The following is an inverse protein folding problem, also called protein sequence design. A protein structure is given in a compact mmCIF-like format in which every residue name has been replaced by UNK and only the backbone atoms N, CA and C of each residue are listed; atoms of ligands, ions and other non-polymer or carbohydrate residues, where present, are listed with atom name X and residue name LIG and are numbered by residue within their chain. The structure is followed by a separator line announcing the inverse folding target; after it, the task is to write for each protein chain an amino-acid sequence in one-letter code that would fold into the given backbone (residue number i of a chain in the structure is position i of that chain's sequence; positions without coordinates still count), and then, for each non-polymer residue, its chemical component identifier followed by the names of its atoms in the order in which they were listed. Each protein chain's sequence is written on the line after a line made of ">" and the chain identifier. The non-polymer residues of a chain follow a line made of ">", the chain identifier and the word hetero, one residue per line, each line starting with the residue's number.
data_IF_344642698097
#
_entry.id   IF_344642698097
#
_cell.length_a   1.000
_cell.length_b   1.000
_cell.length_c   1.000
_cell.angle_alpha   90.00
_cell.angle_beta   90.00
_cell.angle_gamma   90.00
#
_symmetry.space_group_name_H-M   'P 1'
#
loop_
_entity.id
_entity.type
_entity.pdbx_description
1 polymer ?
#
# COMPACT_ATOMS: atom_id res chain seq x y z
N UNK A 1 28.12 -0.41 2.03
CA UNK A 1 29.38 0.20 2.59
C UNK A 1 30.62 -1.16 2.89
N UNK A 2 30.32 -2.51 4.00
CA UNK A 2 31.38 -2.88 3.99
C UNK A 2 31.98 -3.95 2.99
N UNK A 3 31.17 -3.40 1.71
CA UNK A 3 31.99 -4.73 0.76
C UNK A 3 30.87 -6.04 0.40
N UNK A 4 30.54 -6.31 1.80
CA UNK A 4 30.11 -7.67 1.41
C UNK A 4 28.49 -7.86 0.67
N UNK A 5 28.45 -6.47 0.10
CA UNK A 5 26.93 -6.97 -0.81
C UNK A 5 26.98 -6.21 -1.76
N UNK A 6 26.96 -6.28 -3.02
CA UNK A 6 26.84 -5.21 -4.02
C UNK A 6 25.64 -5.14 -4.66
N UNK A 7 25.01 -3.81 -4.72
CA UNK A 7 23.79 -3.14 -5.20
C UNK A 7 23.39 -3.57 -6.31
N UNK A 8 24.64 -3.63 -7.55
CA UNK A 8 24.54 -3.67 -8.42
C UNK A 8 24.63 -5.01 -9.29
N UNK A 9 25.34 -5.99 -8.53
CA UNK A 9 25.65 -7.06 -9.26
C UNK A 9 23.91 -8.26 -8.76
N UNK A 10 23.99 -9.22 -9.88
CA UNK A 10 23.13 -10.32 -10.33
C UNK A 10 22.60 -10.52 -8.95
N UNK A 11 21.42 -10.90 -8.27
CA UNK A 11 21.23 -11.91 -7.70
C UNK A 11 21.16 -13.39 -8.31
N UNK A 12 21.53 -14.41 -7.23
CA UNK A 12 21.82 -15.82 -7.12
C UNK A 12 19.60 -16.01 -8.28
N UNK A 13 20.60 -16.78 -8.98
CA UNK A 13 18.79 -16.93 -9.40
C UNK A 13 18.03 -18.11 -8.88
N UNK A 14 18.72 -18.55 -8.25
CA UNK A 14 18.16 -19.76 -7.36
C UNK A 14 17.51 -19.77 -5.89
N UNK A 15 17.18 -17.80 -5.48
CA UNK A 15 16.66 -17.11 -4.73
C UNK A 15 15.42 -16.19 -5.26
N UNK A 16 15.24 -16.70 -6.69
CA UNK A 16 14.09 -15.91 -7.40
C UNK A 16 13.65 -16.51 -8.16
N UNK A 17 11.66 -16.22 -8.16
CA UNK A 17 10.91 -17.07 -9.19
C UNK A 17 11.38 -16.96 -10.58
N UNK A 18 11.25 -17.77 -11.52
CA UNK A 18 10.94 -17.95 -13.09
C UNK A 18 11.36 -16.54 -13.28
N UNK A 19 12.53 -16.50 -14.15
CA UNK A 19 12.49 -14.85 -15.19
C UNK A 19 11.52 -15.17 -16.33
N UNK A 20 10.44 -14.71 -17.02
CA UNK A 20 9.91 -15.50 -18.12
C UNK A 20 10.23 -14.16 -19.27
N UNK A 21 11.14 -13.19 -18.84
CA UNK A 21 11.66 -11.97 -20.18
C UNK A 21 12.88 -12.49 -20.84
N UNK A 22 13.00 -13.27 -21.74
CA UNK A 22 14.72 -13.14 -22.52
C UNK A 22 15.52 -12.24 -22.34
N UNK A 23 16.48 -12.36 -22.23
CA UNK A 23 17.70 -12.02 -22.57
C UNK A 23 18.08 -10.48 -21.96
N UNK A 24 16.67 -10.56 -20.74
CA UNK A 24 16.62 -8.79 -20.00
C UNK A 24 17.20 -9.00 -18.23
N UNK A 25 17.36 -7.83 -18.30
CA UNK A 25 18.49 -7.75 -17.03
C UNK A 25 18.80 -8.59 -15.71
N UNK A 26 19.30 -9.19 -14.77
CA UNK A 26 19.58 -9.62 -13.90
C UNK A 26 19.06 -8.89 -12.68
N UNK A 27 17.29 -9.52 -11.88
CA UNK A 27 17.26 -8.86 -10.67
C UNK A 27 18.49 -8.41 -9.81
N UNK A 28 18.69 -7.04 -9.70
CA UNK A 28 19.86 -6.67 -8.63
C UNK A 28 18.81 -6.01 -7.12
N UNK A 29 19.87 -5.82 -5.94
CA UNK A 29 19.61 -5.67 -4.90
C UNK A 29 18.65 -4.04 -4.80
N UNK A 30 19.92 -3.82 -5.96
CA UNK A 30 19.30 -2.07 -5.70
C UNK A 30 17.73 -1.63 -6.41
N UNK A 31 17.27 -2.73 -7.50
CA UNK A 31 15.90 -3.50 -8.11
C UNK A 31 15.16 -3.63 -7.09
N UNK A 32 15.46 -4.17 -5.92
CA UNK A 32 14.58 -4.77 -5.11
C UNK A 32 13.90 -3.89 -4.05
N UNK A 33 14.92 -2.93 -3.98
CA UNK A 33 14.68 -2.01 -2.63
C UNK A 33 14.37 -0.46 -3.32
N UNK A 34 14.28 -0.12 -4.56
CA UNK A 34 13.42 0.58 -5.19
C UNK A 34 11.81 0.06 -6.00
N UNK A 35 12.19 -0.92 -5.46
CA UNK A 35 10.57 -1.80 -6.35
C UNK A 35 10.73 -1.78 -7.75
N UNK A 36 11.85 -2.10 -8.66
CA UNK A 36 11.68 -2.00 -9.76
C UNK A 36 12.39 -3.45 -10.43
N UNK A 37 12.01 -4.84 -9.69
CA UNK A 37 12.35 -6.00 -9.78
C UNK A 37 11.75 -7.10 -10.70
N UNK A 38 10.22 -6.02 -10.57
CA UNK A 38 9.31 -7.10 -11.21
C UNK A 38 8.87 -8.42 -10.69
N UNK A 39 8.86 -8.30 -9.38
CA UNK A 39 8.47 -9.40 -8.53
C UNK A 39 7.14 -9.10 -8.26
N UNK A 40 6.43 -10.13 -8.13
CA UNK A 40 4.96 -10.28 -7.46
C UNK A 40 4.55 -9.45 -6.03
N UNK A 41 3.77 -8.62 -5.55
CA UNK A 41 3.82 -8.06 -4.31
C UNK A 41 3.90 -8.89 -3.10
N UNK A 42 2.86 -10.05 -3.18
CA UNK A 42 3.19 -10.82 -2.03
C UNK A 42 3.69 -12.17 -2.07
N UNK A 43 4.21 -12.27 -1.20
CA UNK A 43 4.97 -14.05 -0.74
C UNK A 43 3.83 -14.95 -0.55
N UNK A 44 4.25 -16.14 -1.23
CA UNK A 44 3.28 -17.60 -1.37
C UNK A 44 2.93 -17.87 0.07
N UNK A 45 3.59 -18.06 0.88
CA UNK A 45 3.63 -18.53 2.52
C UNK A 45 4.61 -17.63 3.31
N UNK A 46 4.01 -17.22 4.22
CA UNK A 46 4.19 -16.12 5.56
C UNK A 46 4.04 -14.60 5.10
N UNK A 47 3.31 -14.32 4.35
CA UNK A 47 2.60 -13.15 3.51
C UNK A 47 1.80 -11.93 4.50
N UNK A 48 0.93 -11.22 4.12
CA UNK A 48 0.09 -10.29 4.93
C UNK A 48 -1.38 -11.38 5.08
N UNK A 49 -1.28 -12.78 3.97
CA UNK A 49 -2.83 -13.39 4.66
C UNK A 49 -2.44 -14.35 5.24
N UNK A 50 -1.16 -14.86 5.52
CA UNK A 50 -0.69 -15.66 6.50
C UNK A 50 -0.26 -16.20 7.97
N UNK A 51 -0.92 -16.17 8.71
CA UNK A 51 -0.69 -16.23 10.10
C UNK A 51 -0.25 -16.91 10.92
N UNK A 52 0.88 -18.33 9.80
CA UNK A 52 1.66 -19.03 9.89
C UNK A 52 3.01 -19.28 11.04
N UNK A 53 3.20 -17.75 10.81
CA UNK A 53 4.89 -17.43 11.04
C UNK A 53 5.87 -18.74 10.93
N UNK A 54 5.81 -18.83 9.74
CA UNK A 54 7.42 -19.42 8.80
C UNK A 54 8.60 -19.20 8.60
N UNK A 55 8.88 -18.23 9.76
CA UNK A 55 10.23 -17.55 9.22
C UNK A 55 10.62 -17.04 7.87
N UNK A 56 11.62 -16.46 8.11
CA UNK A 56 12.24 -15.64 6.96
C UNK A 56 12.68 -16.28 5.62
N UNK A 57 13.58 -17.54 6.10
CA UNK A 57 14.24 -18.70 5.11
C UNK A 57 12.97 -19.44 4.17
N UNK A 58 12.41 -20.05 4.97
CA UNK A 58 10.71 -20.45 4.75
C UNK A 58 10.32 -19.59 3.62
N UNK A 59 9.90 -18.23 3.90
CA UNK A 59 8.91 -17.54 2.88
C UNK A 59 10.12 -16.84 1.97
N UNK A 60 11.03 -16.64 2.06
CA UNK A 60 11.75 -16.70 0.73
C UNK A 60 11.88 -18.28 -0.30
N UNK A 61 12.24 -19.06 0.49
CA UNK A 61 11.61 -20.20 0.12
C UNK A 61 10.95 -20.57 -1.43
N UNK A 62 9.86 -20.34 -0.53
CA UNK A 62 8.71 -20.29 -0.90
C UNK A 62 8.72 -19.19 -2.67
N UNK A 63 9.08 -18.58 -2.82
CA UNK A 63 9.56 -17.59 -3.91
C UNK A 63 9.88 -18.78 -5.79
N UNK A 64 10.64 -20.07 -4.95
CA UNK A 64 11.28 -20.57 -6.22
C UNK A 64 9.79 -20.95 -7.03
N UNK A 65 8.62 -21.30 -6.82
CA UNK A 65 7.05 -21.55 -7.11
C UNK A 65 6.51 -20.34 -8.20
N UNK A 66 6.84 -19.31 -7.88
CA UNK A 66 6.39 -17.96 -8.69
C UNK A 66 7.23 -18.11 -9.87
N UNK A 67 6.49 -16.11 -10.54
CA UNK A 67 7.00 -15.97 -12.29
C UNK A 67 7.27 -14.76 -11.74
N UNK A 68 8.19 -13.82 -12.39
CA UNK A 68 8.19 -12.51 -12.14
C UNK A 68 7.12 -11.82 -13.11
N UNK A 69 6.73 -10.68 -12.18
CA UNK A 69 5.29 -10.01 -13.39
C UNK A 69 5.92 -9.26 -14.05
N UNK A 70 6.93 -8.17 -13.96
CA UNK A 70 6.79 -7.26 -14.71
C UNK A 70 8.88 -7.40 -15.12
N UNK A 71 8.93 -7.02 -16.59
CA UNK A 71 10.37 -7.05 -17.02
C UNK A 71 11.07 -6.48 -15.38
N UNK A 72 12.89 -6.90 -15.26
CA UNK A 72 13.21 -6.19 -14.31
C UNK A 72 14.08 -4.87 -14.83
N UNK A 73 13.65 -3.36 -14.00
CA UNK A 73 13.99 -2.19 -14.41
C UNK A 73 13.05 -1.62 -15.43
N UNK A 74 11.86 -2.57 -15.71
CA UNK A 74 10.98 -2.00 -16.80
C UNK A 74 10.10 -1.04 -15.72
N UNK A 75 9.26 -0.97 -15.16
CA UNK A 75 8.54 0.34 -14.14
C UNK A 75 9.29 -0.44 -12.68
N UNK A 76 8.10 0.51 -11.87
CA UNK A 76 7.70 0.60 -10.71
C UNK A 76 6.68 -0.06 -9.73
N UNK A 77 6.72 -1.24 -9.24
CA UNK A 77 5.87 -1.90 -8.77
C UNK A 77 6.37 -2.24 -7.04
N UNK A 78 5.48 -1.69 -6.36
CA UNK A 78 5.94 -2.25 -5.05
C UNK A 78 5.70 -3.49 -4.59
N UNK A 79 6.74 -3.87 -3.67
CA UNK A 79 6.61 -5.32 -3.72
C UNK A 79 7.38 -5.46 -2.38
N UNK A 80 6.45 -6.51 -1.55
CA UNK A 80 6.91 -6.38 0.38
C UNK A 80 8.17 -7.92 -0.02
N UNK A 81 7.95 -8.77 -1.68
CA UNK A 81 8.89 -9.82 -1.41
C UNK A 81 10.04 -9.02 -1.81
N UNK A 82 10.10 -7.50 -2.40
CA UNK A 82 11.76 -7.23 -2.78
C UNK A 82 12.55 -6.46 -1.17
N UNK A 83 11.41 -6.20 -0.16
CA UNK A 83 12.51 -5.74 1.00
C UNK A 83 12.56 -7.08 1.47
N UNK A 84 11.33 -8.34 1.50
CA UNK A 84 12.42 -9.49 2.82
C UNK A 84 13.52 -10.38 1.76
N UNK A 85 13.72 -10.12 0.79
CA UNK A 85 14.33 -10.82 0.39
C UNK A 85 16.11 -9.87 0.32
N UNK A 86 15.77 -8.55 0.31
CA UNK A 86 16.80 -7.90 0.60
C UNK A 86 17.47 -7.88 2.28
N UNK A 87 16.42 -8.42 3.25
CA UNK A 87 16.48 -8.45 4.29
C UNK A 87 17.56 -9.95 4.25
N UNK A 88 16.83 -10.87 3.68
CA UNK A 88 17.32 -12.63 3.81
C UNK A 88 18.81 -12.05 3.34
N UNK A 89 19.12 -11.40 2.37
CA UNK A 89 20.43 -11.23 1.57
C UNK A 89 21.56 -10.65 2.71
N UNK A 90 21.05 -9.64 3.45
CA UNK A 90 21.85 -9.51 4.79
C UNK A 90 22.17 -10.30 5.87
N UNK A 91 21.09 -11.26 6.10
CA UNK A 91 21.56 -12.32 7.21
C UNK A 91 22.67 -13.49 6.79
N UNK A 92 22.53 -13.78 5.40
CA UNK A 92 23.78 -14.20 4.32
C UNK A 92 24.74 -13.56 4.34
N UNK A 93 25.06 -12.49 3.92
CA UNK A 93 25.85 -11.67 4.12
C UNK A 93 26.71 -11.78 5.39
N UNK A 94 25.84 -11.27 6.74
CA UNK A 94 26.50 -10.92 7.81
C UNK A 94 26.83 -12.20 8.89
N UNK A 95 26.08 -13.32 8.48
CA UNK A 95 25.96 -14.19 9.56
C UNK A 95 25.08 -14.63 10.11
N UNK A 96 24.59 -13.19 10.53
CA UNK A 96 23.47 -13.33 11.39
C UNK A 96 21.71 -12.85 11.58
N UNK A 97 20.98 -13.76 12.05
CA UNK A 97 19.48 -13.24 11.95
C UNK A 97 19.68 -11.94 11.74
N UNK A 98 18.34 -11.80 10.78
CA UNK A 98 18.18 -10.34 10.56
C UNK A 98 17.73 -9.67 11.09
N UNK A 99 16.89 -10.08 12.87
CA UNK A 99 16.01 -9.50 13.98
C UNK A 99 17.76 -8.76 14.73
N UNK A 100 18.60 -9.62 15.14
CA UNK A 100 19.86 -9.35 15.47
C UNK A 100 20.71 -8.85 14.78
N UNK A 101 20.91 -8.85 13.49
CA UNK A 101 21.05 -7.61 13.00
C UNK A 101 20.90 -6.21 13.11
N UNK A 102 19.72 -6.05 12.82
CA UNK A 102 19.24 -4.93 12.97
C UNK A 102 19.07 -4.19 14.34
N UNK A 103 19.15 -5.25 15.40
CA UNK A 103 19.33 -4.70 16.92
C UNK A 103 20.74 -4.07 17.10
N UNK A 104 21.67 -4.91 16.62
CA UNK A 104 22.96 -4.80 17.23
C UNK A 104 23.99 -3.19 16.18
N UNK A 105 23.18 -3.34 14.81
CA UNK A 105 23.58 -2.37 13.69
C UNK A 105 23.00 -1.11 13.80
N UNK A 106 21.23 -0.94 13.82
CA UNK A 106 20.58 -0.22 13.92
C UNK A 106 19.76 0.68 14.93
N UNK A 107 19.40 -0.29 16.02
CA UNK A 107 18.46 -0.09 16.89
C UNK A 107 19.30 0.46 18.56
N UNK A 108 20.57 -0.72 18.58
CA UNK A 108 20.73 0.00 19.80
C UNK A 108 21.81 1.35 19.94
N UNK A 109 22.42 1.26 18.18
CA UNK A 109 23.22 2.67 18.38
C UNK A 109 22.60 3.75 18.52
N UNK A 110 21.43 3.32 17.70
CA UNK A 110 20.18 5.14 18.06
C UNK A 110 19.16 5.02 19.16
N UNK A 111 19.65 3.97 19.97
CA UNK A 111 19.13 3.91 21.80
C UNK A 111 17.46 4.06 21.25
N UNK A 112 17.36 3.09 20.46
CA UNK A 112 16.06 2.81 20.32
C UNK A 112 15.69 1.50 20.69
N UNK A 113 15.36 1.95 22.42
CA UNK A 113 15.60 0.62 23.74
C UNK A 113 13.88 0.11 23.52
N UNK A 114 12.56 0.78 22.96
CA UNK A 114 11.46 0.39 22.93
C UNK A 114 11.05 0.00 21.48
N UNK A 115 12.26 -0.94 20.71
CA UNK A 115 11.96 -1.64 19.44
C UNK A 115 12.41 -2.94 19.00
N UNK A 116 12.10 -3.49 18.26
CA UNK A 116 12.21 -5.12 18.43
C UNK A 116 11.57 -5.04 16.85
N UNK A 117 12.50 -6.18 16.11
CA UNK A 117 12.01 -6.96 14.82
C UNK A 117 10.89 -8.36 15.09
N UNK A 118 10.55 -8.95 15.94
CA UNK A 118 10.48 -9.83 16.70
C UNK A 118 9.43 -9.84 17.67
N UNK A 119 8.13 -10.40 17.91
CA UNK A 119 7.25 -10.70 19.26
C UNK A 119 7.89 -10.92 20.13
N UNK A 120 9.21 -11.99 20.27
CA UNK A 120 10.16 -12.67 21.31
C UNK A 120 11.13 -11.38 21.80
N UNK A 121 11.45 -10.61 20.87
CA UNK A 121 12.68 -9.67 21.10
C UNK A 121 12.20 -8.49 22.01
N UNK A 122 10.72 -8.11 21.35
CA UNK A 122 9.83 -6.72 22.22
C UNK A 122 9.46 -7.36 23.36
N UNK A 123 9.41 -8.98 24.01
CA UNK A 123 8.65 -9.13 25.69
C UNK A 123 7.49 -9.24 25.24
N UNK A 124 6.58 -9.81 26.19
CA UNK A 124 5.60 -9.98 26.69
C UNK A 124 4.46 -8.47 26.98
N UNK A 125 3.34 -8.09 26.64
CA UNK A 125 2.79 -7.12 27.64
C UNK A 125 2.89 -5.56 26.54
N UNK A 126 3.89 -5.67 25.58
CA UNK A 126 4.34 -4.26 25.17
C UNK A 126 3.36 -4.15 23.59
N UNK A 127 2.98 -4.72 23.29
CA UNK A 127 1.81 -4.14 21.76
C UNK A 127 0.64 -3.90 22.11
N UNK A 128 0.34 -2.27 21.68
CA UNK A 128 -0.84 -2.05 22.25
C UNK A 128 -2.08 -2.39 21.57
N UNK A 129 -3.29 -2.40 22.02
CA UNK A 129 -4.73 -3.13 22.06
C UNK A 129 -4.80 -2.15 19.98
N UNK A 130 -5.04 -2.78 19.27
CA UNK A 130 -4.85 -2.23 17.79
C UNK A 130 -6.32 -3.02 17.65
N UNK A 131 -6.80 -2.25 16.75
CA UNK A 131 -8.43 -2.62 16.08
C UNK A 131 -8.18 -2.13 14.52
N UNK A 132 -9.18 -3.61 13.65
CA UNK A 132 -8.88 -4.13 12.45
C UNK A 132 -10.65 -3.27 12.30
N UNK A 133 -10.71 -2.71 10.85
CA UNK A 133 -12.07 -2.76 9.93
C UNK A 133 -11.81 -3.84 9.39
N UNK A 134 -12.37 -4.91 9.23
CA UNK A 134 -12.99 -5.98 8.37
C UNK A 134 -14.36 -6.08 7.82
N UNK A 135 -13.94 -6.56 6.59
CA UNK A 135 -15.08 -6.36 5.55
C UNK A 135 -16.35 -7.57 5.87
N UNK A 136 -17.42 -7.23 5.74
CA UNK A 136 -17.97 -8.67 6.15
C UNK A 136 -18.92 -9.11 4.87
N UNK A 137 -18.65 -8.57 3.70
CA UNK A 137 -19.00 -9.31 2.30
C UNK A 137 -20.29 -8.58 2.07
N UNK A 138 -20.81 -7.70 3.01
CA UNK A 138 -22.39 -7.40 2.46
C UNK A 138 -22.51 -6.01 2.24
N UNK A 139 -21.22 -4.99 1.69
CA UNK A 139 -21.28 -3.76 1.89
C UNK A 139 -20.66 -3.25 2.82
N UNK A 140 -20.72 -3.58 4.13
CA UNK A 140 -20.13 -2.89 5.74
C UNK A 140 -19.14 -3.60 5.89
N UNK A 141 -18.33 -2.94 7.52
CA UNK A 141 -17.26 -3.00 7.71
C UNK A 141 -17.39 -3.46 9.44
N UNK A 142 -17.38 -4.44 10.21
CA UNK A 142 -17.15 -4.92 11.51
C UNK A 142 -15.46 -4.62 11.66
N UNK A 143 -15.44 -4.21 12.99
CA UNK A 143 -14.19 -3.51 14.10
C UNK A 143 -13.99 -4.84 14.56
N UNK A 144 -12.70 -5.34 15.00
CA UNK A 144 -12.38 -6.56 15.11
C UNK A 144 -10.87 -6.05 15.92
N UNK A 145 -10.52 -6.85 17.04
CA UNK A 145 -9.27 -6.36 16.96
C UNK A 145 -8.04 -7.17 16.63
N UNK A 146 -7.07 -6.69 16.38
CA UNK A 146 -5.82 -6.83 15.29
C UNK A 146 -5.61 -8.38 15.90
N UNK A 147 -5.02 -9.03 14.87
CA UNK A 147 -4.23 -10.24 15.32
C UNK A 147 -3.04 -9.99 15.68
N UNK A 148 -1.96 -10.76 16.14
CA UNK A 148 -0.94 -10.55 16.74
C UNK A 148 0.04 -11.65 16.30
N UNK A 149 0.72 -11.73 15.40
CA UNK A 149 1.73 -12.77 14.90
C UNK A 149 2.91 -11.86 14.59
N UNK A 150 4.52 -12.67 14.49
CA UNK A 150 5.00 -12.41 13.42
C UNK A 150 5.12 -12.61 11.73
N UNK A 151 4.98 -11.80 11.50
CA UNK A 151 4.98 -11.38 9.45
C UNK A 151 6.39 -12.90 9.04
N UNK A 152 6.19 -13.53 8.21
CA UNK A 152 7.35 -13.99 7.50
C UNK A 152 8.41 -13.31 6.89
N UNK A 153 7.84 -12.44 6.65
CA UNK A 153 8.04 -11.07 5.67
C UNK A 153 8.61 -10.14 6.90
N UNK A 154 9.37 -10.62 7.76
CA UNK A 154 9.72 -9.73 8.95
C UNK A 154 10.44 -8.08 8.70
N UNK A 155 11.43 -8.11 7.33
CA UNK A 155 12.32 -7.17 7.00
C UNK A 155 11.18 -6.35 5.66
N UNK A 156 9.85 -7.08 6.09
CA UNK A 156 9.61 -5.60 5.16
C UNK A 156 8.36 -4.74 5.86
N UNK A 157 7.67 -5.47 7.19
CA UNK A 157 6.57 -4.79 7.76
C UNK A 157 6.31 -5.22 9.18
N UNK A 158 7.61 -6.00 9.87
CA UNK A 158 7.02 -6.40 11.22
C UNK A 158 8.04 -5.77 12.64
N UNK A 159 8.62 -4.13 12.16
CA UNK A 159 9.14 -3.36 13.22
C UNK A 159 8.14 -3.04 14.23
N UNK A 160 8.31 -3.54 15.09
CA UNK A 160 7.45 -2.76 16.52
C UNK A 160 7.96 -1.51 17.26
N UNK A 161 7.73 -0.51 17.08
CA UNK A 161 8.53 0.77 18.19
C UNK A 161 7.30 1.71 18.23
N UNK A 162 7.98 2.38 18.91
CA UNK A 162 7.46 4.07 19.73
C UNK A 162 7.76 4.84 18.61
N UNK A 163 7.22 6.01 18.97
CA UNK A 163 6.90 7.35 17.98
C UNK A 163 8.62 7.99 18.35
N UNK A 164 8.94 8.09 19.95
CA UNK A 164 10.50 8.14 20.57
C UNK A 164 11.34 7.89 19.31
N UNK A 165 11.27 6.44 19.49
CA UNK A 165 11.93 5.80 18.86
C UNK A 165 12.56 5.71 17.17
N UNK A 166 11.82 6.02 16.42
CA UNK A 166 11.19 6.09 15.12
C UNK A 166 11.57 7.70 14.80
N UNK A 167 11.27 8.60 16.16
CA UNK A 167 11.80 9.86 15.69
C UNK A 167 13.27 9.86 15.97
N UNK A 168 14.30 8.95 16.89
CA UNK A 168 15.41 8.80 17.20
C UNK A 168 16.20 8.76 15.75
N UNK A 169 15.39 7.38 14.99
CA UNK A 169 15.72 7.22 13.46
C UNK A 169 15.60 8.60 12.82
N UNK A 170 14.86 9.01 12.74
CA UNK A 170 14.43 10.44 11.90
C UNK A 170 15.56 11.08 12.26
N UNK A 171 15.51 11.47 13.15
CA UNK A 171 17.07 12.69 13.84
C UNK A 171 18.18 12.05 13.35
N UNK A 172 18.81 11.14 13.09
CA UNK A 172 19.91 10.24 12.67
C UNK A 172 20.32 10.61 11.49
N UNK A 173 19.03 10.42 10.67
CA UNK A 173 19.09 10.70 8.88
C UNK A 173 19.22 12.27 8.55
N UNK A 174 18.51 13.48 9.78
CA UNK A 174 18.86 14.23 9.20
C UNK A 174 19.69 15.14 9.75
N UNK A 175 20.76 14.38 10.00
CA UNK A 175 21.97 15.14 10.81
C UNK A 175 23.03 13.97 10.27
N UNK A 176 22.71 13.11 8.89
CA UNK A 176 24.12 12.79 8.01
C UNK A 176 24.03 11.03 8.49
N UNK A 177 23.06 10.49 8.48
CA UNK A 177 22.66 8.83 8.91
C UNK A 177 23.43 8.94 10.58
N UNK A 178 23.92 9.48 11.66
CA UNK A 178 23.95 9.20 12.84
C UNK A 178 24.62 8.59 12.76
N UNK A 179 26.18 8.19 11.76
CA UNK A 179 27.04 7.31 12.41
C UNK A 179 26.58 5.73 11.37
N UNK A 180 25.37 5.49 11.26
CA UNK A 180 25.00 4.17 10.38
C UNK A 180 25.77 4.27 8.79
N UNK A 181 25.25 5.46 8.09
CA UNK A 181 26.05 5.31 6.98
C UNK A 181 26.85 6.92 6.45
N UNK A 182 27.45 6.96 5.15
CA UNK A 182 27.93 7.69 5.16
C UNK A 182 27.07 8.83 4.20
N UNK A 183 27.26 10.08 4.49
CA UNK A 183 26.16 11.30 3.39
C UNK A 183 25.88 10.74 2.50
N UNK A 184 26.85 10.19 2.06
CA UNK A 184 26.54 10.18 -0.23
C UNK A 184 25.76 9.29 -0.31
N UNK A 185 26.06 7.92 0.83
CA UNK A 185 24.93 6.79 0.34
C UNK A 185 23.48 7.13 1.19
N UNK A 186 23.51 8.39 2.04
CA UNK A 186 22.12 8.38 2.60
C UNK A 186 21.33 9.03 1.24
N UNK A 187 22.26 10.13 0.54
CA UNK A 187 21.90 11.31 -0.87
C UNK A 187 21.80 9.90 -1.74
N UNK A 188 22.00 8.82 -2.18
CA UNK A 188 21.75 8.04 -2.92
C UNK A 188 20.54 7.13 -2.91
N UNK A 189 20.37 7.26 -0.99
CA UNK A 189 19.00 6.50 -0.77
C UNK A 189 17.86 7.38 -0.94
N UNK A 190 17.89 8.64 -0.74
CA UNK A 190 17.15 9.67 -1.15
C UNK A 190 16.67 10.36 -2.48
N UNK A 191 17.37 9.39 -3.40
CA UNK A 191 17.41 9.63 -4.92
C UNK A 191 16.80 8.53 -5.48
N UNK A 192 15.65 9.31 -6.66
CA UNK A 192 14.55 7.71 -7.01
C UNK A 192 15.69 7.20 -7.76
N UNK A 193 15.32 5.90 -7.74
CA UNK A 193 16.54 5.32 -8.83
C UNK A 193 15.83 4.31 -10.50
N UNK A 194 16.68 4.47 -10.74
CA UNK A 194 16.51 3.91 -12.76
C UNK A 194 15.35 4.77 -13.10
N UNK A 195 15.36 6.07 -12.56
CA UNK A 195 14.46 6.79 -13.35
C UNK A 195 14.96 8.13 -13.29
N UNK A 196 14.67 9.24 -14.74
CA UNK A 196 14.61 10.38 -14.70
C UNK A 196 13.52 11.56 -14.07
N UNK A 197 12.81 10.99 -13.09
CA UNK A 197 11.74 11.74 -12.32
C UNK A 197 12.35 12.12 -11.14
N UNK A 198 12.01 12.88 -10.83
CA UNK A 198 12.85 13.71 -9.66
C UNK A 198 11.88 13.20 -8.32
N UNK A 199 10.77 11.80 -8.28
CA UNK A 199 10.00 12.04 -7.20
C UNK A 199 10.05 10.34 -7.60
N UNK A 200 9.17 9.99 -6.84
CA UNK A 200 8.89 7.77 -7.25
C UNK A 200 10.26 7.10 -5.45
N UNK A 201 10.21 6.04 -5.84
CA UNK A 201 11.36 5.40 -4.88
C UNK A 201 12.56 5.52 -4.71
N UNK A 202 13.13 5.84 -3.76
CA UNK A 202 14.94 5.59 -3.83
C UNK A 202 15.09 4.27 -3.31
N UNK A 203 16.16 4.07 -2.27
CA UNK A 203 16.46 3.22 -1.58
C UNK A 203 15.96 2.86 -0.37
N UNK A 204 14.68 1.85 -0.09
CA UNK A 204 14.11 2.20 0.99
C UNK A 204 13.33 3.10 1.70
N UNK A 205 13.24 3.96 0.69
CA UNK A 205 12.10 5.65 0.37
C UNK A 205 11.67 5.94 0.01
N UNK A 206 10.41 6.99 -0.04
CA UNK A 206 9.68 7.51 -1.20
C UNK A 206 9.99 8.14 -0.97
N UNK A 207 10.17 9.08 -2.74
CA UNK A 207 10.83 10.89 -2.36
C UNK A 207 9.78 11.73 -3.10
N UNK A 208 9.43 12.74 -2.70
CA UNK A 208 8.55 13.84 -2.97
C UNK A 208 8.92 14.91 -2.84
N UNK A 209 7.67 15.48 -2.35
CA UNK A 209 7.93 17.11 -2.33
C UNK A 209 6.89 17.52 -1.24
N UNK A 210 7.10 18.68 -0.22
CA UNK A 210 6.25 18.64 0.57
C UNK A 210 6.22 20.52 0.26
N UNK A 211 4.83 20.94 -0.33
CA UNK A 211 4.88 22.47 -0.12
C UNK A 211 6.36 23.01 -1.27
N UNK A 212 6.79 22.00 -2.21
CA UNK A 212 8.22 22.53 -2.46
C UNK A 212 9.22 22.41 -1.95
N UNK A 213 9.40 21.69 -0.70
CA UNK A 213 10.47 21.15 -0.20
C UNK A 213 10.82 19.49 -0.48
N UNK A 214 11.87 18.55 -0.95
CA UNK A 214 12.22 17.85 -0.68
C UNK A 214 11.76 16.56 0.14
N UNK A 215 10.19 15.86 0.60
CA UNK A 215 10.22 15.35 0.99
C UNK A 215 11.12 13.47 0.82
N UNK A 216 11.24 13.09 1.90
CA UNK A 216 11.76 11.69 2.32
C UNK A 216 10.90 10.77 3.29
N UNK A 217 10.28 9.52 2.97
CA UNK A 217 9.99 9.13 3.96
C UNK A 217 9.17 7.55 3.57
N UNK A 218 8.22 7.61 4.50
CA UNK A 218 7.56 5.93 4.36
C UNK A 218 6.24 6.15 4.94
N UNK A 219 5.09 5.14 4.28
CA UNK A 219 3.85 5.07 4.98
C UNK A 219 3.65 3.06 5.36
N UNK A 220 2.94 2.93 6.21
CA UNK A 220 2.73 1.61 7.09
C UNK A 220 1.23 1.65 7.23
N UNK A 221 0.97 0.52 6.87
CA UNK A 221 -0.31 -0.52 7.42
C UNK A 221 -0.36 -2.08 7.18
N UNK A 222 -0.17 -2.38 8.58
CA UNK A 222 -0.65 -3.84 9.07
C UNK A 222 -1.19 -3.71 10.11
N UNK A 223 -2.51 -4.74 10.47
CA UNK A 223 -3.52 -5.28 11.12
C UNK A 223 -3.47 -4.27 12.05
N UNK A 224 -4.52 -3.71 11.63
CA UNK A 224 -4.87 -2.94 12.95
C UNK A 224 -3.86 -0.97 13.43
N UNK A 225 -2.84 -1.01 12.49
CA UNK A 225 -1.98 0.34 12.51
C UNK A 225 -1.68 0.92 11.31
N UNK A 226 -1.65 1.67 11.53
CA UNK A 226 -1.30 3.00 9.97
C UNK A 226 -0.57 3.98 11.05
N UNK A 227 0.47 4.01 10.13
CA UNK A 227 2.17 5.36 10.48
C UNK A 227 1.88 6.11 8.98
N UNK A 228 2.68 7.12 9.14
CA UNK A 228 3.26 8.01 8.76
C UNK A 228 4.90 8.38 9.23
N UNK A 229 5.76 8.46 8.24
CA UNK A 229 7.21 8.83 8.50
C UNK A 229 7.91 9.87 7.44
N UNK A 230 8.22 10.85 7.48
CA UNK A 230 8.07 11.84 6.86
C UNK A 230 9.06 12.97 7.11
N UNK A 231 10.37 13.07 6.38
CA UNK A 231 11.41 14.15 6.67
C UNK A 231 11.32 15.39 5.35
N UNK A 232 11.84 16.51 5.93
CA UNK A 232 12.18 17.85 5.06
C UNK A 232 13.87 17.60 5.46
N UNK A 233 14.63 17.12 4.83
CA UNK A 233 16.18 17.18 4.73
C UNK A 233 16.97 18.45 5.11
N UNK A 234 16.46 18.93 3.83
CA UNK A 234 16.72 20.82 3.88
C UNK A 234 16.67 21.52 4.95
N UNK A 235 15.37 21.64 5.59
CA UNK A 235 15.09 22.01 7.18
C UNK A 235 15.40 21.27 8.28
N UNK A 236 15.89 20.02 8.20
CA UNK A 236 15.94 19.13 9.54
C UNK A 236 14.64 18.87 10.28
N UNK A 237 13.98 19.12 9.35
CA UNK A 237 12.43 18.59 10.37
C UNK A 237 11.72 17.07 10.11
N UNK A 238 11.30 16.41 10.60
CA UNK A 238 11.03 15.65 10.88
C UNK A 238 9.66 15.00 11.55
N UNK A 239 8.25 14.54 10.94
CA UNK A 239 7.18 14.10 11.54
C UNK A 239 7.00 12.69 11.78
N UNK A 240 6.26 11.92 12.75
CA UNK A 240 6.18 10.41 12.99
C UNK A 240 4.88 10.68 13.56
N UNK A 241 4.34 9.82 12.96
CA UNK A 241 2.92 9.39 13.08
C UNK A 241 2.62 7.94 13.19
N UNK A 242 1.74 7.81 14.50
CA UNK A 242 1.41 6.45 14.48
C UNK A 242 -0.05 6.07 14.82
N UNK A 243 -1.15 5.29 14.02
CA UNK A 243 -2.28 4.74 14.97
C UNK A 243 -2.10 3.10 14.88
N UNK A 244 -3.41 3.05 15.84
CA UNK A 244 -3.37 1.61 16.52
C UNK A 244 -4.97 1.34 15.57
N UNK A 245 -5.47 1.60 14.71
CA UNK A 245 -6.36 1.64 13.64
C UNK A 245 -5.63 1.48 11.86
N UNK A 246 -6.40 0.29 11.19
CA UNK A 246 -6.00 0.01 9.89
C UNK A 246 -7.04 0.81 9.22
N UNK A 247 -6.70 1.32 7.88
CA UNK A 247 -7.34 1.65 7.19
C UNK A 247 -7.65 3.43 7.47
N UNK A 248 -6.25 3.94 7.80
CA UNK A 248 -6.67 4.98 8.73
C UNK A 248 -5.73 6.01 7.97
N UNK A 249 -4.69 5.48 6.99
CA UNK A 249 -3.86 6.15 6.09
C UNK A 249 -3.73 7.87 5.78
N UNK A 250 -5.36 8.07 5.75
CA UNK A 250 -5.88 9.39 5.32
C UNK A 250 -5.45 10.06 6.59
N UNK A 251 -6.64 9.81 8.03
CA UNK A 251 -5.83 10.12 9.16
C UNK A 251 -5.02 10.53 9.55
N UNK A 252 -4.12 9.66 9.26
CA UNK A 252 -2.44 9.87 9.67
C UNK A 252 -2.12 10.92 8.59
N UNK A 253 -1.78 10.89 7.34
CA UNK A 253 -1.42 11.44 6.67
C UNK A 253 -2.00 12.73 6.90
N UNK A 254 -2.99 13.42 6.80
CA UNK A 254 -3.80 14.87 7.39
C UNK A 254 -2.82 15.69 8.90
N UNK A 255 -2.60 14.56 9.46
CA UNK A 255 -2.14 14.75 10.84
C UNK A 255 -0.49 15.56 10.32
N UNK A 256 -0.19 14.26 10.10
CA UNK A 256 1.09 14.39 9.33
C UNK A 256 1.67 15.94 9.21
N UNK A 257 0.40 15.92 7.60
CA UNK A 257 0.79 17.38 6.47
C UNK A 257 0.24 18.37 8.05
N UNK A 258 -0.68 18.55 8.74
CA UNK A 258 -0.77 19.51 9.40
C UNK A 258 0.71 19.61 10.42
N UNK A 259 1.04 18.75 11.02
CA UNK A 259 2.13 19.01 11.72
C UNK A 259 2.98 19.97 11.30
N UNK A 260 3.39 19.24 10.02
CA UNK A 260 4.76 19.48 8.67
C UNK A 260 4.72 20.64 8.34
N UNK A 261 3.24 21.53 8.68
CA UNK A 261 2.93 22.79 7.96
C UNK A 261 3.16 24.06 9.19
N UNK A 262 2.50 23.47 10.17
CA UNK A 262 3.08 24.29 11.48
C UNK A 262 4.54 24.48 11.68
N UNK A 263 5.06 23.35 11.44
CA UNK A 263 7.14 23.36 11.36
C UNK A 263 7.29 24.09 10.71
N UNK A 264 7.03 24.16 9.50
CA UNK A 264 7.40 25.39 8.55
C UNK A 264 6.85 26.53 8.74
N UNK A 265 5.99 27.10 8.99
CA UNK A 265 5.49 28.38 9.71
C UNK A 265 6.45 28.54 10.50
N UNK A 266 6.47 27.70 11.80
CA UNK A 266 7.87 28.11 12.55
C UNK A 266 9.04 28.02 12.30
N UNK A 267 9.69 27.39 11.35
CA UNK A 267 11.23 27.49 11.48
C UNK A 267 11.40 28.63 10.19
N UNK A 268 10.11 28.58 9.42
CA UNK A 268 10.72 29.59 7.99
C UNK A 268 9.79 30.82 7.80
N UNK A 269 8.90 30.59 8.54
CA UNK A 269 7.59 31.77 8.46
C UNK A 269 6.54 31.41 7.03
N UNK A 270 6.35 30.21 6.83
CA UNK A 270 5.97 29.58 5.55
C UNK A 270 4.50 29.43 5.92
N UNK A 271 3.57 29.99 5.84
CA UNK A 271 1.99 29.96 6.92
C UNK A 271 1.54 28.77 6.06
N UNK A 272 0.43 28.24 6.77
CA UNK A 272 -0.04 26.92 5.71
C UNK A 272 -1.15 27.62 4.51
N UNK A 273 -0.79 26.73 3.86
CA UNK A 273 -1.88 26.75 2.26
C UNK A 273 -3.78 26.85 3.09
N UNK A 274 -4.31 27.30 3.21
CA UNK A 274 -5.58 27.21 3.14
C UNK A 274 -6.51 27.43 1.92
N UNK A 275 -6.98 26.15 1.29
CA UNK A 275 -7.69 25.96 0.32
C UNK A 275 -9.27 26.89 0.49
N UNK A 276 -9.83 27.55 -0.49
CA UNK A 276 -10.95 27.88 0.09
C UNK A 276 -12.07 27.23 -0.34
N UNK A 277 -12.88 26.97 0.39
CA UNK A 277 -14.03 26.37 -0.03
C UNK A 277 -14.86 27.24 -0.93
N UNK A 278 -16.18 26.46 -2.10
CA UNK A 278 -16.94 27.15 -2.48
C UNK A 278 -18.19 26.90 -2.39
N UNK A 279 -19.16 27.76 -2.64
CA UNK A 279 -20.99 27.16 -2.57
C UNK A 279 -21.14 27.05 -3.83
N UNK A 280 -21.94 25.81 -4.02
CA UNK A 280 -22.12 25.34 -5.31
C UNK A 280 -23.86 24.98 -5.20
N UNK A 281 -24.81 25.76 -5.37
CA UNK A 281 -26.27 25.89 -5.21
C UNK A 281 -26.84 24.70 -5.55
N UNK A 282 -26.36 24.00 -6.67
CA UNK A 282 -26.49 22.72 -6.64
C UNK A 282 -25.80 21.59 -6.86
N UNK A 283 -26.14 20.58 -5.67
CA UNK A 283 -25.37 19.07 -6.11
C UNK A 283 -25.61 18.31 -6.24
N UNK A 284 -27.18 18.11 -7.30
CA UNK A 284 -27.76 17.21 -7.72
C UNK A 284 -26.77 16.55 -9.14
N UNK A 285 -26.15 17.37 -10.12
CA UNK A 285 -25.60 16.90 -11.03
C UNK A 285 -24.21 16.16 -10.94
N UNK A 286 -23.86 15.86 -9.56
CA UNK A 286 -22.92 15.39 -9.37
C UNK A 286 -23.23 14.02 -8.57
N UNK A 287 -24.10 13.79 -8.11
CA UNK A 287 -25.02 12.48 -7.50
C UNK A 287 -25.31 11.41 -8.74
N UNK A 288 -24.73 9.99 -8.32
CA UNK A 288 -24.73 8.94 -9.27
C UNK A 288 -23.47 7.85 -8.26
N UNK A 289 -24.28 6.44 -9.60
CA UNK A 289 -23.11 5.38 -9.51
C UNK A 289 -21.82 5.93 -10.79
N UNK A 290 -21.01 5.58 -10.24
CA UNK A 290 -19.67 5.66 -11.06
C UNK A 290 -19.30 4.22 -11.65
N UNK A 291 -18.20 4.04 -12.44
CA UNK A 291 -17.05 3.01 -12.45
C UNK A 291 -15.68 3.63 -13.39
N UNK A 292 -15.06 3.27 -12.92
CA UNK A 292 -13.19 3.21 -13.65
C UNK A 292 -13.20 1.76 -13.94
N UNK A 293 -12.11 1.49 -15.10
CA UNK A 293 -11.13 0.46 -14.76
C UNK A 293 -10.69 -0.50 -13.75
N UNK A 294 -10.90 -0.14 -13.10
CA UNK A 294 -10.38 -0.34 -11.07
C UNK A 294 -11.39 -0.25 -10.24
N UNK A 295 -12.19 0.65 -9.61
CA UNK A 295 -12.82 1.01 -8.91
C UNK A 295 -14.32 1.49 -9.04
N UNK A 296 -15.08 1.17 -8.12
CA UNK A 296 -16.66 1.56 -8.28
C UNK A 296 -16.92 3.04 -7.34
N UNK A 297 -17.50 4.22 -7.58
CA UNK A 297 -17.93 4.90 -6.70
C UNK A 297 -19.52 4.98 -6.89
N UNK A 298 -20.08 5.31 -5.44
CA UNK A 298 -21.45 5.51 -5.35
C UNK A 298 -21.13 7.25 -4.70
N UNK A 299 -22.27 8.41 -5.27
CA UNK A 299 -22.18 9.67 -4.77
C UNK A 299 -23.42 10.25 -4.37
N UNK A 300 -23.81 10.48 -3.44
CA UNK A 300 -25.21 11.33 -2.94
C UNK A 300 -24.97 12.81 -2.36
N UNK A 301 -26.22 13.54 -2.09
CA UNK A 301 -26.29 14.43 -1.30
C UNK A 301 -27.17 14.10 -0.61
N UNK A 302 -26.36 14.19 0.83
CA UNK A 302 -26.79 14.35 2.51
C UNK A 302 -26.60 15.58 3.00
N UNK A 303 -28.00 16.07 3.44
CA UNK A 303 -27.59 17.36 4.34
C UNK A 303 -27.11 18.32 3.76
N UNK A 304 -27.42 18.86 2.42
CA UNK A 304 -26.80 19.82 2.03
C UNK A 304 -25.22 19.72 1.07
N UNK A 305 -24.70 18.11 1.22
CA UNK A 305 -22.50 17.95 0.95
C UNK A 305 -23.16 16.45 0.29
N UNK A 306 -22.50 16.34 -0.67
CA UNK A 306 -21.77 15.38 -1.33
C UNK A 306 -21.41 14.33 -0.49
N UNK A 307 -21.71 13.12 -0.09
CA UNK A 307 -20.81 12.25 0.42
C UNK A 307 -20.98 11.23 -0.63
N UNK A 308 -19.36 10.51 -0.85
CA UNK A 308 -19.17 9.66 -1.35
C UNK A 308 -18.86 8.36 -0.79
N UNK A 309 -19.26 7.30 -1.47
CA UNK A 309 -18.59 5.75 -1.00
C UNK A 309 -17.40 5.53 -1.82
N UNK A 310 -16.39 5.35 -2.10
CA UNK A 310 -14.85 5.07 -3.29
C UNK A 310 -14.74 3.57 -2.82
N UNK A 311 -15.06 2.39 -3.84
CA UNK A 311 -14.87 0.76 -3.42
C UNK A 311 -15.22 0.68 -1.88
N UNK A 312 -16.27 0.86 -1.57
CA UNK A 312 -16.36 0.45 -0.17
C UNK A 312 -15.87 1.49 0.94
N UNK A 313 -15.09 2.84 0.76
CA UNK A 313 -14.80 3.44 1.48
C UNK A 313 -15.72 4.65 1.61
N UNK A 314 -16.29 5.30 2.73
CA UNK A 314 -16.89 6.48 3.29
C UNK A 314 -16.02 7.57 2.95
N UNK A 315 -16.59 8.85 2.03
CA UNK A 315 -15.50 9.78 1.98
C UNK A 315 -16.75 10.92 1.69
N UNK A 316 -16.14 12.56 2.19
CA UNK A 316 -16.53 13.49 2.29
C UNK A 316 -16.23 14.10 1.02
N UNK A 317 -16.71 14.65 0.27
CA UNK A 317 -16.90 15.41 -0.52
C UNK A 317 -16.77 17.34 -0.39
N UNK A 318 -15.50 18.09 -0.19
CA UNK A 318 -15.44 19.47 -0.13
C UNK A 318 -15.51 20.36 -0.99
N UNK A 319 -16.20 21.14 -1.81
CA UNK A 319 -16.16 21.42 -2.92
C UNK A 319 -15.21 23.10 -2.92
N UNK A 320 -14.12 22.96 -3.82
CA UNK A 320 -12.99 23.85 -3.95
C UNK A 320 -13.24 24.52 -5.03
N UNK A 321 -14.01 24.55 -5.84
CA UNK A 321 -14.68 24.66 -7.57
C UNK A 321 -15.58 24.77 -7.98
N UNK A 322 -16.08 25.27 -9.12
CA UNK A 322 -17.35 24.81 -10.01
C UNK A 322 -17.60 23.35 -10.09
N UNK A 323 -16.61 22.32 -10.34
CA UNK A 323 -16.62 21.22 -10.65
C UNK A 323 -15.37 20.27 -10.10
N UNK A 324 -15.10 20.95 -9.04
CA UNK A 324 -13.53 20.51 -8.42
C UNK A 324 -13.99 20.04 -7.23
N UNK A 325 -13.54 18.84 -6.79
CA UNK A 325 -13.52 18.80 -4.86
C UNK A 325 -12.73 18.40 -4.37
N UNK A 326 -12.41 18.21 -2.92
CA UNK A 326 -11.43 17.71 -2.05
C UNK A 326 -12.29 16.40 -1.30
N UNK A 327 -11.79 14.99 -1.82
CA UNK A 327 -12.13 13.69 -1.08
C UNK A 327 -11.18 13.68 0.00
N UNK A 328 -12.16 13.45 1.12
CA UNK A 328 -11.37 12.88 2.47
C UNK A 328 -12.25 12.11 2.70
N UNK A 329 -11.40 10.80 3.45
CA UNK A 329 -11.56 9.62 3.90
C UNK A 329 -10.99 9.17 4.86
N UNK A 330 -11.09 7.89 5.06
CA UNK A 330 -10.15 6.87 6.14
C UNK A 330 -8.38 6.72 5.34
N UNK A 331 -8.89 6.48 4.27
CA UNK A 331 -7.53 6.17 3.24
C UNK A 331 -6.90 7.62 2.96
N UNK A 332 -7.52 8.23 2.42
CA UNK A 332 -7.23 9.54 2.03
C UNK A 332 -7.37 10.54 2.51
N UNK A 333 -6.70 11.59 2.29
CA UNK A 333 -6.57 13.16 2.82
C UNK A 333 -6.25 14.00 1.08
N UNK A 334 -7.50 14.85 1.08
CA UNK A 334 -7.66 16.13 0.32
C UNK A 334 -7.21 15.57 -1.55
N UNK A 335 -8.12 14.16 -1.76
CA UNK A 335 -7.94 14.04 -3.19
C UNK A 335 -8.55 14.86 -3.83
N UNK A 336 -7.90 14.90 -4.98
CA UNK A 336 -8.71 15.69 -5.67
C UNK A 336 -9.90 14.97 -6.49
N UNK A 337 -10.71 15.28 -7.03
CA UNK A 337 -11.83 15.09 -7.42
C UNK A 337 -12.43 15.90 -8.80
N UNK A 338 -12.31 15.71 -9.84
CA UNK A 338 -13.02 16.96 -11.09
C UNK A 338 -13.66 16.30 -11.37
N UNK A 339 -14.89 16.63 -11.49
CA UNK A 339 -16.34 16.34 -12.30
C UNK A 339 -15.78 16.94 -14.11
N UNK A 340 -16.63 16.03 -15.01
CA UNK A 340 -16.89 16.53 -16.33
C UNK A 340 -18.19 16.53 -15.93
N UNK A 341 -18.92 17.71 -16.89
CA UNK A 341 -20.01 17.87 -17.26
C UNK A 341 -19.95 18.69 -18.92
N UNK A 342 -20.17 17.36 -19.61
CA UNK A 342 -21.19 18.08 -20.82
C UNK A 342 -21.35 19.20 -21.29
N UNK A 343 -21.19 20.78 -22.38
CA UNK A 343 -22.26 20.96 -22.07
C UNK A 343 -23.37 21.29 -23.10
N UNK A 344 -24.83 22.08 -22.23
CA UNK A 344 -25.94 21.55 -22.01
C UNK A 344 -26.37 20.42 -21.05
N UNK A 345 -25.50 19.33 -20.41
CA UNK A 345 -25.96 18.11 -19.92
C UNK A 345 -26.31 18.99 -18.07
N UNK A 346 -27.27 18.26 -17.63
CA UNK A 346 -27.91 18.16 -16.27
C UNK A 346 -27.36 17.48 -15.28
N UNK A 347 -26.58 16.34 -15.98
CA UNK A 347 -25.63 15.61 -15.17
C UNK A 347 -24.51 15.49 -15.33
N UNK A 348 -23.51 15.40 -13.87
CA UNK A 348 -22.07 14.95 -14.88
C UNK A 348 -21.63 13.82 -15.69
N UNK A 349 -20.90 13.59 -16.53
CA UNK A 349 -20.88 12.28 -17.14
C UNK A 349 -19.71 11.08 -16.52
N UNK A 350 -18.75 12.10 -15.93
CA UNK A 350 -17.59 11.51 -15.22
C UNK A 350 -17.38 12.47 -14.18
N UNK A 351 -15.87 11.39 -13.43
CA UNK A 351 -14.53 12.47 -12.65
C UNK A 351 -13.44 12.12 -13.18
N UNK A 352 -12.89 12.43 -12.62
CA UNK A 352 -11.10 11.82 -12.34
C UNK A 352 -10.66 11.85 -10.90
N UNK A 353 -10.14 11.40 -10.56
CA UNK A 353 -9.55 11.16 -9.10
C UNK A 353 -8.71 9.87 -8.95
N UNK A 354 -7.40 9.87 -8.58
CA UNK A 354 -6.34 9.16 -7.96
C UNK A 354 -5.70 8.85 -9.69
N UNK A 355 -5.43 9.33 -10.78
CA UNK A 355 -5.12 8.87 -11.82
C UNK A 355 -6.15 7.82 -12.59
N UNK A 356 -7.64 8.24 -12.13
CA UNK A 356 -8.46 7.29 -12.70
C UNK A 356 -9.93 7.96 -13.87
N UNK A 357 -10.02 7.36 -14.65
CA UNK A 357 -11.47 8.23 -15.04
C UNK A 357 -12.33 7.31 -14.86
N UNK A 358 -13.36 7.82 -13.86
CA UNK A 358 -14.66 7.39 -13.90
C UNK A 358 -15.32 7.55 -14.51
N UNK A 359 -16.54 6.84 -15.39
CA UNK A 359 -17.81 7.06 -15.80
C UNK A 359 -18.72 6.80 -15.21
N UNK A 360 -20.42 8.01 -15.66
CA UNK A 360 -21.20 7.59 -14.73
C UNK A 360 -21.87 6.16 -15.13
N UNK A 361 -22.42 5.53 -14.36
CA UNK A 361 -23.08 4.09 -14.76
C UNK A 361 -24.48 4.40 -15.50
N UNK A 362 -25.16 4.21 -16.22
CA UNK A 362 -26.43 4.13 -16.90
C UNK A 362 -27.51 3.84 -15.67
N UNK A 363 -28.52 4.14 -15.98
CA UNK A 363 -29.92 3.83 -14.90
C UNK A 363 -29.91 2.08 -15.31
N UNK A 364 -29.66 1.71 -15.68
CA UNK A 364 -30.13 -0.15 -16.58
C UNK A 364 -28.69 -0.16 -15.83
N UNK A 365 -28.92 -0.94 -14.98
CA UNK A 365 -27.66 -1.72 -14.46
C UNK A 365 -27.36 -3.42 -15.17
N UNK A 366 -26.69 -3.57 -15.70
CA UNK A 366 -26.69 -5.45 -16.25
C UNK A 366 -26.86 -6.41 -14.71
N UNK A 367 -27.21 -7.12 -14.88
CA UNK A 367 -26.53 -8.37 -13.90
C UNK A 367 -25.51 -8.85 -14.27
N UNK A 368 -24.86 -9.43 -13.15
CA UNK A 368 -23.99 -10.51 -13.51
C UNK A 368 -23.98 -11.60 -14.24
N UNK A 369 -23.07 -11.74 -15.51
CA UNK A 369 -23.47 -13.08 -16.12
C UNK A 369 -23.61 -14.24 -15.50
N UNK A 370 -24.73 -14.89 -15.50
CA UNK A 370 -24.84 -16.38 -14.13
C UNK A 370 -23.57 -17.02 -14.15
N UNK A 371 -22.88 -17.41 -15.21
CA UNK A 371 -21.29 -18.40 -15.63
C UNK A 371 -20.37 -17.99 -14.53
N UNK A 372 -20.48 -16.43 -13.68
CA UNK A 372 -19.40 -16.13 -12.85
C UNK A 372 -20.27 -16.03 -11.53
N UNK A 373 -21.88 -16.69 -11.06
CA UNK A 373 -22.19 -16.68 -9.87
C UNK A 373 -21.45 -18.01 -8.78
N UNK A 374 -20.82 -18.63 -9.56
CA UNK A 374 -20.21 -19.70 -8.43
C UNK A 374 -18.96 -19.02 -7.71
N UNK A 375 -18.58 -18.14 -8.42
CA UNK A 375 -17.06 -17.62 -8.19
C UNK A 375 -17.54 -16.54 -6.74
N UNK A 376 -18.58 -16.09 -6.32
CA UNK A 376 -19.07 -14.79 -5.45
C UNK A 376 -18.72 -15.56 -4.14
N UNK A 377 -18.00 -15.00 -3.28
CA UNK A 377 -17.71 -15.41 -1.94
C UNK A 377 -16.56 -15.36 -1.02
N UNK A 378 -16.51 -15.77 0.36
CA UNK A 378 -15.24 -15.01 0.92
C UNK A 378 -14.16 -16.16 0.82
N UNK A 379 -12.81 -15.72 0.87
CA UNK A 379 -11.49 -16.83 0.83
C UNK A 379 -10.44 -16.09 1.88
N UNK A 380 -9.93 -17.15 2.31
CA UNK A 380 -8.93 -17.12 3.49
C UNK A 380 -9.45 -16.50 4.55
N UNK A 381 -7.98 -16.18 5.23
CA UNK A 381 -8.36 -16.09 6.56
C UNK A 381 -9.58 -15.05 7.02
N UNK A 382 -10.12 -15.09 8.19
CA UNK A 382 -11.33 -14.46 8.84
C UNK A 382 -10.99 -12.72 8.93
N UNK A 383 -9.94 -12.88 10.04
CA UNK A 383 -9.55 -11.31 10.14
C UNK A 383 -8.84 -10.41 8.47
N UNK A 384 -8.66 -10.75 7.81
CA UNK A 384 -8.47 -10.24 6.15
C UNK A 384 -9.05 -11.06 4.76
N UNK A 385 -10.69 -11.29 5.12
CA UNK A 385 -10.75 -12.15 3.55
C UNK A 385 -10.75 -11.30 2.69
N UNK A 386 -10.65 -12.10 1.65
CA UNK A 386 -10.31 -11.74 -0.29
C UNK A 386 -12.61 -12.16 -0.10
N UNK A 387 -13.03 -10.85 -1.05
CA UNK A 387 -14.09 -11.13 -0.99
C UNK A 387 -14.79 -10.92 -2.34
N UNK A 388 -15.11 -12.20 -3.20
CA UNK A 388 -15.47 -11.68 -4.72
C UNK A 388 -17.41 -11.34 -4.35
N UNK A 389 -17.56 -10.38 -4.69
CA UNK A 389 -18.31 -9.51 -5.38
C UNK A 389 -19.24 -8.91 -6.54
N UNK A 390 -20.29 -8.96 -6.44
CA UNK A 390 -20.93 -8.54 -7.80
C UNK A 390 -20.86 -6.84 -7.95
N UNK A 391 -21.50 -5.88 -8.78
CA UNK A 391 -21.27 -4.40 -8.71
C UNK A 391 -21.62 -4.28 -9.91
N UNK A 392 -23.39 -3.71 -10.45
CA UNK A 392 -23.22 -3.44 -11.91
C UNK A 392 -22.44 -4.17 -13.16
N UNK A 393 -22.52 -5.26 -12.91
CA UNK A 393 -22.49 -6.65 -14.14
C UNK A 393 -20.99 -7.42 -14.29
N UNK A 394 -20.28 -6.71 -13.26
CA UNK A 394 -19.07 -6.83 -12.85
C UNK A 394 -18.10 -7.77 -11.61
N UNK A 395 -17.62 -8.15 -11.46
CA UNK A 395 -17.35 -8.98 -10.41
C UNK A 395 -15.96 -7.76 -9.73
N UNK A 396 -15.55 -7.67 -8.21
CA UNK A 396 -14.95 -7.14 -7.68
C UNK A 396 -14.67 -7.74 -6.83
N UNK A 397 -13.30 -7.57 -6.69
CA UNK A 397 -12.43 -8.27 -4.81
C UNK A 397 -12.02 -6.91 -4.16
N UNK A 398 -12.24 -7.73 -3.08
CA UNK A 398 -12.29 -7.01 -1.63
C UNK A 398 -10.72 -7.06 -1.14
N UNK A 399 -9.95 -6.06 -1.35
CA UNK A 399 -8.30 -6.66 -0.92
C UNK A 399 -8.45 -5.77 0.09
N UNK A 400 -7.18 -6.54 0.71
CA UNK A 400 -6.40 -6.25 2.63
C UNK A 400 -7.47 -5.57 3.04
N UNK A 401 -9.44 -5.63 3.36
CA UNK A 401 -9.96 -4.88 4.07
C UNK A 401 -9.76 -3.46 3.57
N UNK A 402 -9.59 -3.35 2.39
CA UNK A 402 -8.92 -1.60 2.12
C UNK A 402 -10.06 -1.28 0.79
N UNK A 403 -9.79 -1.91 -0.66
CA UNK A 403 -10.72 -1.52 -0.99
C UNK A 403 -11.67 -2.44 -2.13
N UNK A 404 -12.20 -2.47 -2.97
CA UNK A 404 -13.02 -3.35 -4.42
C UNK A 404 -12.41 -3.05 -5.61
N UNK A 405 -10.99 -4.15 -6.03
CA UNK A 405 -10.71 -3.94 -7.03
C UNK A 405 -11.44 -4.59 -8.43
N UNK A 406 -12.22 -4.21 -9.13
CA UNK A 406 -12.73 -4.58 -10.49
C UNK A 406 -12.07 -5.53 -11.35
N UNK A 407 -12.77 -7.03 -11.16
CA UNK A 407 -11.99 -8.17 -11.86
C UNK A 407 -12.36 -7.95 -13.71
N UNK A 408 -11.63 -7.93 -14.01
CA UNK A 408 -11.71 -8.35 -15.72
C UNK A 408 -11.06 -9.77 -16.16
N UNK A 409 -12.09 -10.92 -16.36
CA UNK A 409 -12.15 -12.05 -16.86
C UNK A 409 -11.67 -12.22 -18.18
N UNK A 410 -10.84 -12.86 -18.23
CA UNK A 410 -9.81 -14.05 -19.10
C UNK A 410 -10.02 -15.04 -19.57
N UNK A 411 -10.25 -15.77 -18.83
CA UNK A 411 -11.00 -17.14 -19.08
C UNK A 411 -11.92 -17.30 -17.93
N UNK A 412 -12.77 -18.38 -18.02
CA UNK A 412 -13.48 -19.06 -17.03
C UNK A 412 -13.00 -19.03 -15.55
N UNK A 413 -11.76 -18.93 -15.25
CA UNK A 413 -11.34 -19.23 -14.30
C UNK A 413 -10.38 -18.49 -13.71
N UNK A 414 -10.31 -16.82 -14.61
CA UNK A 414 -8.54 -16.38 -14.53
C UNK A 414 -9.43 -15.15 -14.85
N UNK A 415 -8.57 -14.15 -13.94
CA UNK A 415 -9.36 -12.60 -13.77
C UNK A 415 -7.97 -11.92 -13.85
N UNK A 416 -7.97 -10.94 -14.97
CA UNK A 416 -6.90 -9.98 -14.22
C UNK A 416 -6.88 -8.75 -13.38
N UNK A 417 -6.14 -8.65 -12.54
CA UNK A 417 -6.42 -7.24 -11.54
C UNK A 417 -6.35 -5.68 -12.48
N UNK A 418 -7.14 -5.09 -11.76
CA UNK A 418 -6.76 -3.93 -12.81
C UNK A 418 -5.68 -2.75 -11.61
N UNK A 419 -5.63 -2.13 -12.51
CA UNK A 419 -4.31 -1.16 -11.86
C UNK A 419 -4.51 0.17 -10.26
N UNK A 420 -3.76 -0.37 -9.90
CA UNK A 420 -3.77 -0.58 -8.11
C UNK A 420 -2.80 -1.23 -7.90
N UNK A 421 -2.69 -1.51 -6.40
CA UNK A 421 -1.65 -2.46 -5.80
C UNK A 421 -1.11 -3.74 -6.37
N UNK A 422 -2.27 -4.60 -7.13
CA UNK A 422 -2.11 -5.52 -8.11
C UNK A 422 -1.99 -5.51 -9.15
N UNK A 423 -1.48 -4.46 -9.79
CA UNK A 423 -1.73 -4.18 -11.29
C UNK A 423 -0.32 -5.72 -12.05
N UNK A 424 -1.18 -6.26 -13.27
CA UNK A 424 -0.34 -7.18 -13.68
C UNK A 424 -0.08 -8.43 -13.27
N UNK A 425 -0.57 -8.19 -12.12
CA UNK A 425 -1.31 -9.85 -11.52
C UNK A 425 -2.69 -10.47 -11.53
N UNK A 426 -2.99 -11.50 -11.10
CA UNK A 426 -4.41 -11.93 -11.47
C UNK A 426 -4.93 -12.98 -10.05
N UNK A 427 -6.41 -13.00 -10.73
CA UNK A 427 -6.46 -14.14 -9.53
C UNK A 427 -7.22 -15.25 -10.19
N UNK A 428 -7.04 -16.15 -9.88
CA UNK A 428 -6.97 -17.75 -10.56
C UNK A 428 -8.18 -18.65 -9.12
N UNK A 429 -9.44 -18.90 -10.26
CA UNK A 429 -10.60 -19.48 -8.75
C UNK A 429 -9.76 -20.82 -9.60
N UNK A 430 -10.16 -21.63 -8.13
CA UNK A 430 -9.83 -23.16 -7.77
C UNK A 430 -10.96 -24.13 -8.24
N UNK A 431 -10.99 -24.50 -9.25
CA UNK A 431 -12.63 -25.88 -9.15
C UNK A 431 -11.81 -26.89 -8.94
N UNK A 432 -12.88 -27.93 -7.89
CA UNK A 432 -13.02 -28.90 -7.54
C UNK A 432 -13.40 -30.03 -8.85
N UNK A 433 -12.96 -31.20 -8.40
CA UNK A 433 -13.92 -32.39 -9.33
C UNK A 433 -15.62 -31.96 -9.50
N UNK A 434 -16.32 -31.60 -8.68
CA UNK A 434 -17.67 -31.28 -8.87
C UNK A 434 -18.26 -30.16 -9.33
N UNK A 435 -16.91 -29.41 -10.10
CA UNK A 435 -16.72 -28.14 -10.74
C UNK A 435 -17.19 -26.57 -9.81
N UNK A 436 -17.33 -27.03 -8.46
CA UNK A 436 -17.33 -25.72 -7.38
C UNK A 436 -16.24 -25.23 -7.13
N UNK A 437 -15.86 -23.97 -6.86
CA UNK A 437 -14.57 -23.40 -6.38
C UNK A 437 -14.38 -23.75 -4.95
N UNK A 438 -13.35 -24.45 -4.71
CA UNK A 438 -13.00 -24.17 -3.73
C UNK A 438 -11.66 -23.55 -2.82
N UNK A 439 -10.80 -23.16 -3.27
CA UNK A 439 -10.05 -21.61 -3.28
C UNK A 439 -10.12 -20.79 -4.49
N UNK A 440 -9.52 -20.27 -4.18
CA UNK A 440 -8.93 -18.73 -5.05
C UNK A 440 -6.90 -18.93 -4.73
N UNK A 441 -6.19 -18.72 -5.85
CA UNK A 441 -4.77 -18.07 -6.13
C UNK A 441 -5.02 -16.65 -6.60
N UNK A 442 -4.87 -15.87 -5.66
CA UNK A 442 -4.72 -14.13 -5.24
C UNK A 442 -3.12 -13.66 -5.43
N UNK A 443 -2.72 -12.79 -6.48
CA UNK A 443 -1.70 -12.65 -6.59
C UNK A 443 -0.70 -13.77 -6.43
N UNK A 444 -0.54 -15.28 -6.30
CA UNK A 444 0.13 -16.00 -5.69
C UNK A 444 0.47 -16.66 -4.54
N UNK A 445 -0.95 -16.16 -4.13
CA UNK A 445 -1.19 -16.48 -2.80
C UNK A 445 -2.66 -17.59 -3.05
N UNK A 446 -2.55 -18.78 -2.22
CA UNK A 446 -3.52 -19.72 -2.29
C UNK A 446 -4.58 -19.30 -0.69
N UNK A 447 -6.03 -18.92 -1.19
CA UNK A 447 -6.52 -18.57 -0.15
C UNK A 447 -7.95 -19.76 -0.62
N UNK A 448 -8.07 -20.53 0.93
CA UNK A 448 -9.38 -21.48 0.79
C UNK A 448 -10.52 -20.77 0.68
N UNK A 449 -11.67 -21.48 0.27
CA UNK A 449 -12.88 -20.73 -0.07
C UNK A 449 -13.97 -21.06 1.76
N UNK A 450 -14.42 -20.11 2.15
CA UNK A 450 -14.75 -20.18 3.22
C UNK A 450 -16.50 -20.62 2.99
#
# INVERSE_FOLDING_TARGET
>A
EEGKLDLDAPLPTDLLPLNPFPGEGAVTLRQLLCHRSGLQREVPVGGYFDPSQPGLAATIGSLRSGVLVTQPGEKTRYSNVGASLAGFLVERASGTDFAAYQRERILRPLGMKDSAWTLEDLGAGRVIASHMRVADGRGGWTRRNAPLFDLGTIPAGNLFSTVEDIARFGSALLVGGGGLVKPGTLEEMWTPQLTDDTRGFGIGFVVGSFRGHKAVGHNGAVYGHSTAFTLLPGLKIGVVVVGNEDIANGRIKSISDTALSLMLEARIGEKPSTRKTVEIPNLHPFAGDYESESYWARIEVRNGRLVASFSGQPATLTPVGPHSFLANSRIESDSMVEFQIQEGAELADGFTRGGQQFARVPGDRPPLPPEWRHVLGSYGPDFIPLIISERHGHLYAMTENMVDYRLTPRSRFVCDLPKGMYTDEHVVFLPGADGRIHGIDFASVRLPRR
#
